data_IF_258423853878
#
_entry.id   IF_258423853878
#
_cell.length_a   1.000
_cell.length_b   1.000
_cell.length_c   1.000
_cell.angle_alpha   90.00
_cell.angle_beta   90.00
_cell.angle_gamma   90.00
#
_symmetry.space_group_name_H-M   'P 1'
#
loop_
_entity.id
_entity.type
_entity.pdbx_description
1 polymer ?
#
# COMPACT_ATOMS: atom_id res chain seq x y z
N UNK A 1 29.16 43.22 65.56
CA UNK A 1 29.50 42.29 64.33
C UNK A 1 28.85 40.53 65.02
N UNK A 2 29.18 40.35 66.57
CA UNK A 2 28.39 39.13 66.88
C UNK A 2 27.17 38.46 66.30
N UNK A 3 26.15 39.38 66.50
CA UNK A 3 24.69 39.28 66.47
C UNK A 3 24.52 38.76 64.85
N UNK A 4 25.15 40.07 63.73
CA UNK A 4 25.05 39.55 62.34
C UNK A 4 25.06 38.54 61.87
N UNK A 5 26.51 37.55 62.31
CA UNK A 5 27.16 36.61 62.32
C UNK A 5 26.02 36.11 62.69
N UNK A 6 25.36 35.45 64.03
CA UNK A 6 24.41 34.82 64.10
C UNK A 6 23.19 34.54 63.22
N UNK A 7 22.35 35.72 62.57
CA UNK A 7 21.62 36.29 61.25
C UNK A 7 21.90 35.45 59.92
N UNK A 8 23.21 35.71 59.60
CA UNK A 8 23.76 35.16 58.22
C UNK A 8 23.79 33.53 58.66
N UNK A 9 24.21 32.94 59.43
CA UNK A 9 24.19 31.23 59.90
C UNK A 9 22.90 30.90 60.08
N UNK A 10 21.88 31.89 60.37
CA UNK A 10 20.31 30.89 60.15
C UNK A 10 20.18 31.01 59.05
N UNK A 11 20.13 32.09 58.60
CA UNK A 11 19.66 32.54 56.69
C UNK A 11 20.27 30.98 56.29
N UNK A 12 21.48 30.67 56.12
CA UNK A 12 22.47 29.79 55.37
C UNK A 12 21.50 28.45 55.73
N UNK A 13 21.38 28.24 57.17
CA UNK A 13 20.94 26.80 57.93
C UNK A 13 19.57 26.87 56.97
N UNK A 14 18.32 28.21 56.84
CA UNK A 14 17.00 27.92 55.98
C UNK A 14 17.18 27.69 54.72
N UNK A 15 18.02 27.63 53.77
CA UNK A 15 18.39 27.68 52.64
C UNK A 15 18.95 26.57 52.56
N UNK A 16 19.36 25.96 53.03
CA UNK A 16 19.76 24.16 53.24
C UNK A 16 18.86 23.37 53.43
N UNK A 17 18.02 23.79 54.39
CA UNK A 17 16.74 23.12 54.94
C UNK A 17 15.54 22.75 53.54
N UNK A 18 15.58 24.50 53.10
CA UNK A 18 14.59 24.02 52.18
C UNK A 18 15.11 23.96 50.57
N UNK A 19 16.38 23.56 50.37
CA UNK A 19 17.60 23.06 49.30
C UNK A 19 17.43 21.47 49.55
N UNK A 20 17.54 20.89 50.30
CA UNK A 20 16.95 19.37 51.28
C UNK A 20 15.83 18.98 50.78
N UNK A 21 14.46 20.05 50.85
CA UNK A 21 12.74 19.41 50.93
C UNK A 21 12.87 19.81 49.52
N UNK A 22 13.19 20.63 48.35
CA UNK A 22 13.17 20.50 47.35
C UNK A 22 13.30 19.54 46.52
N UNK A 23 14.76 18.59 46.95
CA UNK A 23 15.14 17.64 46.81
C UNK A 23 14.53 15.99 46.98
N UNK A 24 14.00 16.25 48.15
CA UNK A 24 13.31 15.34 48.62
C UNK A 24 12.03 14.83 47.93
N UNK A 25 11.25 16.09 47.57
CA UNK A 25 9.94 15.91 46.71
C UNK A 25 10.17 15.81 45.57
N UNK A 26 10.89 15.52 44.56
CA UNK A 26 11.13 15.36 43.00
C UNK A 26 11.88 14.18 43.03
N UNK A 27 10.88 13.28 42.51
CA UNK A 27 11.27 11.60 42.22
C UNK A 27 11.15 11.74 40.67
N UNK A 28 12.03 10.76 40.05
CA UNK A 28 11.52 11.09 38.91
C UNK A 28 11.36 9.30 38.13
N UNK A 29 9.66 8.47 38.06
CA UNK A 29 10.10 7.50 38.28
C UNK A 29 10.03 7.19 36.46
N UNK A 30 10.90 6.19 36.20
CA UNK A 30 11.78 5.90 35.15
C UNK A 30 11.12 4.85 34.68
N UNK A 31 10.32 4.71 33.61
CA UNK A 31 9.52 3.50 33.24
C UNK A 31 10.14 3.11 32.05
N UNK A 32 11.20 2.05 32.04
CA UNK A 32 11.71 1.72 30.84
C UNK A 32 10.36 0.25 30.10
N UNK A 33 10.68 0.33 29.12
CA UNK A 33 9.96 -0.61 28.28
C UNK A 33 10.16 -1.18 26.76
N UNK A 34 10.23 -2.01 26.03
CA UNK A 34 10.04 -1.74 24.83
C UNK A 34 8.42 -2.13 24.23
N UNK A 35 7.97 -1.21 23.60
CA UNK A 35 6.66 -1.30 22.65
C UNK A 35 7.14 -2.26 21.44
N UNK A 36 7.22 -3.54 21.38
CA UNK A 36 6.70 -4.07 19.67
C UNK A 36 5.90 -3.64 19.00
N UNK A 37 5.82 -2.68 18.07
CA UNK A 37 4.75 -2.46 17.14
C UNK A 37 4.84 -3.61 16.47
N UNK A 38 3.30 -4.28 16.39
CA UNK A 38 2.83 -5.00 14.67
C UNK A 38 3.47 -4.67 13.34
N UNK A 39 3.36 -5.10 12.63
CA UNK A 39 4.73 -5.05 11.18
C UNK A 39 2.88 -5.11 9.92
N UNK A 40 3.06 -4.58 9.02
CA UNK A 40 2.42 -4.23 8.12
C UNK A 40 2.72 -4.84 6.77
N UNK A 41 2.45 -6.35 6.15
CA UNK A 41 2.96 -7.13 5.11
C UNK A 41 1.69 -7.68 4.56
N UNK A 42 1.94 -7.47 3.40
CA UNK A 42 1.38 -8.17 2.19
C UNK A 42 1.61 -8.85 0.89
N UNK A 43 1.21 -9.82 0.53
CA UNK A 43 1.54 -9.94 -1.03
C UNK A 43 0.63 -10.66 -1.74
N UNK A 44 0.96 -10.83 -2.96
CA UNK A 44 0.26 -11.49 -3.82
C UNK A 44 0.31 -12.75 -3.68
N UNK A 45 -0.61 -13.74 -3.16
CA UNK A 45 -0.45 -14.87 -2.67
C UNK A 45 -1.02 -16.11 -3.71
N UNK A 46 -1.33 -15.31 -4.57
CA UNK A 46 -1.75 -16.77 -6.04
C UNK A 46 -1.29 -15.81 -6.99
N UNK A 47 -1.35 -17.07 -8.67
CA UNK A 47 -0.96 -16.50 -9.31
C UNK A 47 -2.24 -15.64 -9.93
N UNK A 48 -1.85 -14.91 -10.74
CA UNK A 48 -2.79 -13.88 -10.86
C UNK A 48 -3.69 -14.38 -12.65
N UNK A 49 -4.83 -14.40 -12.45
CA UNK A 49 -5.89 -14.89 -13.18
C UNK A 49 -6.72 -13.72 -14.34
N UNK A 50 -6.81 -14.34 -15.83
CA UNK A 50 -6.99 -13.16 -16.80
C UNK A 50 -8.17 -14.03 -17.45
N UNK A 51 -8.91 -12.79 -18.70
CA UNK A 51 -9.73 -13.96 -19.52
C UNK A 51 -8.84 -13.85 -20.75
N UNK A 52 -7.68 -13.36 -20.90
CA UNK A 52 -6.66 -13.58 -22.38
C UNK A 52 -6.28 -15.14 -22.07
N UNK A 53 -6.91 -16.04 -22.44
CA UNK A 53 -6.72 -17.36 -22.31
C UNK A 53 -6.76 -18.16 -23.80
N UNK A 54 -6.80 -17.57 -24.95
CA UNK A 54 -7.43 -17.75 -25.77
C UNK A 54 -7.44 -16.79 -27.05
N UNK A 55 -8.80 -16.87 -26.97
CA UNK A 55 -9.48 -15.57 -27.82
C UNK A 55 -9.64 -14.48 -27.39
N UNK A 56 -9.11 -13.36 -27.71
CA UNK A 56 -9.13 -12.32 -27.44
C UNK A 56 -10.47 -11.24 -27.29
N UNK A 57 -10.29 -10.37 -26.09
CA UNK A 57 -11.74 -9.87 -25.69
C UNK A 57 -11.77 -8.47 -26.49
N UNK A 58 -12.95 -7.81 -26.96
CA UNK A 58 -12.92 -6.41 -26.22
C UNK A 58 -13.93 -5.82 -26.00
N UNK A 59 -14.04 -4.34 -26.34
CA UNK A 59 -15.29 -3.55 -24.79
C UNK A 59 -14.56 -2.15 -25.53
N UNK A 60 -15.82 -1.62 -25.30
CA UNK A 60 -15.88 -0.03 -25.79
C UNK A 60 -14.93 0.94 -24.85
N UNK A 61 -14.21 2.01 -25.15
CA UNK A 61 -13.38 2.85 -24.10
C UNK A 61 -14.33 3.46 -23.35
N UNK A 62 -14.25 3.55 -21.79
CA UNK A 62 -14.54 3.88 -20.79
C UNK A 62 -15.16 2.67 -20.07
N UNK A 63 -14.83 1.59 -20.92
CA UNK A 63 -15.68 0.46 -19.85
C UNK A 63 -17.19 0.41 -19.60
N UNK A 64 -18.13 0.95 -20.50
CA UNK A 64 -19.42 1.16 -20.33
C UNK A 64 -20.24 0.10 -20.96
N UNK A 65 -20.09 -0.85 -21.94
CA UNK A 65 -20.39 -2.14 -22.22
C UNK A 65 -19.44 -3.14 -21.56
N UNK A 66 -20.60 -4.35 -21.61
CA UNK A 66 -20.27 -5.95 -21.21
C UNK A 66 -19.21 -6.31 -22.17
N UNK A 67 -17.97 -6.90 -21.87
CA UNK A 67 -17.27 -7.12 -22.74
C UNK A 67 -17.46 -8.16 -23.37
N UNK A 68 -16.67 -8.84 -25.16
CA UNK A 68 -17.21 -9.58 -25.90
C UNK A 68 -16.36 -10.06 -26.23
N UNK A 69 -15.94 -11.24 -26.82
CA UNK A 69 -14.69 -12.63 -26.95
C UNK A 69 -14.96 -12.52 -28.74
N UNK A 70 -13.74 -12.20 -29.09
CA UNK A 70 -13.71 -12.26 -30.45
C UNK A 70 -13.80 -13.74 -31.01
N UNK A 71 -13.56 -13.76 -32.25
CA UNK A 71 -13.05 -14.78 -33.41
C UNK A 71 -11.68 -15.06 -33.50
N UNK A 72 -10.99 -13.94 -33.22
CA UNK A 72 -9.35 -13.67 -33.26
C UNK A 72 -8.80 -13.98 -32.21
N UNK A 73 -7.67 -14.09 -31.97
CA UNK A 73 -6.47 -14.51 -31.06
C UNK A 73 -5.14 -13.98 -31.84
N UNK A 74 -4.93 -12.27 -31.25
CA UNK A 74 -3.95 -11.56 -32.33
C UNK A 74 -2.90 -11.30 -31.06
N UNK A 75 -3.44 -10.72 -30.03
CA UNK A 75 -2.80 -9.80 -28.94
C UNK A 75 -2.82 -10.98 -27.71
N UNK A 76 -1.43 -10.81 -26.77
CA UNK A 76 -1.24 -11.38 -25.70
C UNK A 76 -1.06 -10.65 -24.13
N UNK A 77 -1.48 -11.33 -23.34
CA UNK A 77 -0.84 -10.59 -22.04
C UNK A 77 -0.39 -11.63 -21.14
N UNK A 78 0.63 -11.30 -20.69
CA UNK A 78 1.62 -11.53 -19.45
C UNK A 78 1.28 -11.03 -18.58
N UNK A 79 1.46 -11.36 -17.21
CA UNK A 79 1.46 -11.22 -15.99
C UNK A 79 2.22 -11.69 -14.84
N UNK A 80 3.22 -10.81 -14.45
CA UNK A 80 4.60 -11.03 -13.87
C UNK A 80 4.47 -10.01 -12.40
N UNK A 81 4.47 -11.05 -10.94
CA UNK A 81 4.45 -10.21 -10.58
C UNK A 81 5.62 -9.93 -9.86
N UNK A 82 6.24 -8.52 -9.24
CA UNK A 82 7.77 -8.03 -8.83
C UNK A 82 7.33 -7.75 -7.67
N UNK A 83 8.38 -7.83 -7.11
CA UNK A 83 8.87 -7.55 -5.70
C UNK A 83 9.67 -6.24 -5.61
N UNK A 84 8.98 -5.34 -5.39
CA UNK A 84 9.68 -3.41 -5.57
C UNK A 84 10.78 -3.31 -4.83
N UNK A 85 10.68 -3.60 -3.10
CA UNK A 85 11.92 -3.25 -2.16
C UNK A 85 12.66 -4.16 -1.87
N UNK A 86 12.17 -5.37 -1.76
CA UNK A 86 13.32 -6.51 -2.03
C UNK A 86 13.28 -7.43 -0.55
N UNK A 87 11.81 -7.48 -0.13
CA UNK A 87 12.37 -8.33 1.02
C UNK A 87 11.53 -9.61 0.93
N UNK A 88 10.93 -9.81 -0.45
CA UNK A 88 10.96 -11.65 -0.54
C UNK A 88 9.23 -11.35 -1.14
N UNK A 89 8.55 -10.60 -0.71
CA UNK A 89 7.04 -10.36 -1.37
C UNK A 89 6.73 -9.47 -1.88
N UNK A 90 5.58 -10.24 -3.27
CA UNK A 90 5.20 -9.96 -4.27
C UNK A 90 4.22 -8.74 -3.74
N UNK A 91 4.59 -7.25 -4.25
CA UNK A 91 3.71 -6.34 -3.67
C UNK A 91 3.29 -5.55 -5.35
N UNK A 92 3.55 -6.02 -6.72
CA UNK A 92 3.23 -5.29 -7.58
C UNK A 92 3.05 -5.88 -8.90
N UNK A 93 1.98 -6.29 -9.43
CA UNK A 93 1.83 -6.95 -10.74
C UNK A 93 2.03 -6.07 -12.13
N UNK A 94 3.22 -6.46 -12.58
CA UNK A 94 3.24 -6.27 -14.09
C UNK A 94 2.71 -6.41 -15.45
N UNK A 95 2.09 -6.02 -15.93
CA UNK A 95 1.12 -6.38 -16.93
C UNK A 95 1.84 -6.02 -18.20
N UNK A 96 1.85 -7.10 -19.07
CA UNK A 96 3.18 -7.12 -20.91
C UNK A 96 1.83 -7.11 -21.55
N UNK A 97 1.60 -6.24 -22.58
CA UNK A 97 0.42 -6.73 -23.78
C UNK A 97 1.32 -6.72 -24.88
N UNK A 98 1.29 -8.11 -25.77
CA UNK A 98 2.20 -8.22 -26.87
C UNK A 98 1.69 -7.94 -27.93
N UNK A 99 1.58 -7.77 -28.94
CA UNK A 99 0.86 -7.59 -30.57
C UNK A 99 -0.81 -6.57 -29.76
N UNK A 100 -0.67 -5.97 -28.91
CA UNK A 100 -1.95 -5.09 -28.65
C UNK A 100 -2.38 -4.09 -29.94
N UNK A 101 -4.11 -3.83 -29.94
CA UNK A 101 -4.75 -3.38 -31.09
C UNK A 101 -5.46 -2.59 -30.69
N UNK A 102 -6.17 -1.63 -30.75
CA UNK A 102 -6.83 -1.04 -30.33
C UNK A 102 -8.44 -1.64 -30.56
N UNK A 103 -9.10 -1.65 -28.96
CA UNK A 103 -10.13 -2.27 -28.99
C UNK A 103 -9.84 -3.74 -27.75
N UNK A 104 -8.24 -4.26 -27.94
CA UNK A 104 -7.94 -5.13 -27.09
C UNK A 104 -8.04 -5.06 -25.41
N UNK A 105 -9.24 -5.71 -25.11
CA UNK A 105 -9.38 -5.79 -23.82
C UNK A 105 -9.19 -7.24 -23.44
N UNK A 106 -8.77 -6.82 -21.73
CA UNK A 106 -8.62 -8.19 -20.82
C UNK A 106 -8.66 -7.53 -19.34
N UNK A 107 -9.39 -8.76 -18.56
CA UNK A 107 -9.70 -8.20 -17.25
C UNK A 107 -8.40 -9.32 -16.40
N UNK A 108 -7.97 -8.81 -15.12
CA UNK A 108 -7.23 -9.29 -14.52
C UNK A 108 -7.91 -9.42 -12.94
N UNK A 109 -7.45 -10.38 -12.20
CA UNK A 109 -7.50 -10.77 -11.01
C UNK A 109 -6.62 -11.52 -10.19
N UNK A 110 -6.55 -11.20 -8.82
CA UNK A 110 -5.61 -11.54 -7.85
C UNK A 110 -6.40 -12.03 -6.32
N UNK A 111 -5.24 -12.31 -5.89
CA UNK A 111 -5.40 -12.72 -4.69
C UNK A 111 -4.28 -11.43 -3.88
N UNK A 112 -4.46 -10.88 -2.76
CA UNK A 112 -3.67 -10.61 -1.97
C UNK A 112 -4.00 -11.19 -0.49
N UNK A 113 -2.77 -11.64 0.32
CA UNK A 113 -2.56 -12.06 1.72
C UNK A 113 -1.97 -10.97 2.50
N UNK A 114 -2.42 -10.84 3.72
CA UNK A 114 -1.62 -10.17 4.77
C UNK A 114 -1.22 -11.46 5.57
N UNK A 115 0.60 -10.63 5.53
CA UNK A 115 1.02 -11.68 5.80
C UNK A 115 1.97 -11.26 7.36
N UNK A 116 1.59 -9.83 7.12
CA UNK A 116 1.88 -9.25 8.80
C UNK A 116 1.07 -9.56 9.69
N UNK A 117 1.24 -8.86 11.52
CA UNK A 117 1.08 -9.16 12.55
C UNK A 117 -0.34 -8.13 12.55
N UNK A 118 -0.32 -7.26 12.06
CA UNK A 118 -1.65 -6.24 12.54
C UNK A 118 -2.82 -5.89 11.25
N UNK A 119 -3.81 -5.48 11.25
CA UNK A 119 -4.96 -5.13 10.33
C UNK A 119 -4.00 -4.33 9.39
N UNK A 120 -4.71 -4.90 7.76
CA UNK A 120 -4.21 -3.74 6.94
C UNK A 120 -5.45 -2.59 6.27
N UNK A 121 -5.22 -1.65 6.26
CA UNK A 121 -6.20 -0.73 5.58
C UNK A 121 -5.58 -0.79 3.76
N UNK A 122 -7.33 -1.25 2.82
CA UNK A 122 -6.64 -1.08 1.24
C UNK A 122 -6.57 0.38 1.11
N UNK A 123 -5.86 0.64 0.25
CA UNK A 123 -5.84 2.19 -0.32
C UNK A 123 -6.32 2.05 -1.93
N UNK A 124 -6.72 2.92 -2.58
CA UNK A 124 -7.06 3.16 -3.97
C UNK A 124 -5.46 2.75 -4.59
N UNK A 125 -6.17 1.65 -5.84
CA UNK A 125 -5.40 0.97 -7.00
C UNK A 125 -4.18 2.20 -7.20
N UNK A 126 -2.88 2.34 -7.25
CA UNK A 126 -2.22 3.22 -8.03
C UNK A 126 -1.49 2.36 -9.50
N UNK A 127 -1.78 2.73 -10.79
CA UNK A 127 -1.52 2.30 -11.72
C UNK A 127 -0.20 3.35 -12.38
N UNK A 128 0.61 3.03 -12.58
CA UNK A 128 2.04 3.56 -13.37
C UNK A 128 2.10 3.18 -15.17
N UNK A 129 1.29 4.21 -15.94
CA UNK A 129 0.72 3.69 -17.27
C UNK A 129 1.91 4.27 -18.16
N UNK A 130 2.91 4.42 -18.28
CA UNK A 130 4.30 5.43 -19.42
C UNK A 130 3.21 5.70 -20.64
N UNK A 131 2.21 4.65 -20.82
CA UNK A 131 1.54 5.14 -22.53
C UNK A 131 0.23 5.35 -22.38
N UNK A 132 0.18 6.63 -21.47
CA UNK A 132 -1.44 7.09 -21.29
C UNK A 132 -2.90 7.25 -22.79
N UNK A 133 -1.94 6.93 -24.06
CA UNK A 133 -2.90 7.41 -25.34
C UNK A 133 -3.14 5.90 -25.49
N UNK A 134 -2.17 4.83 -25.35
CA UNK A 134 -2.05 3.46 -25.43
C UNK A 134 -3.08 2.66 -24.78
N UNK A 135 -3.18 2.58 -23.50
CA UNK A 135 -3.75 1.83 -22.69
C UNK A 135 -4.52 2.47 -21.89
N UNK A 136 -6.18 2.58 -21.43
CA UNK A 136 -6.97 2.63 -20.38
C UNK A 136 -6.71 1.82 -19.84
N UNK A 137 -6.79 1.96 -18.01
CA UNK A 137 -6.85 1.02 -17.31
C UNK A 137 -8.28 1.58 -16.03
N UNK A 138 -8.94 0.50 -15.31
CA UNK A 138 -9.82 0.47 -15.21
C UNK A 138 -9.79 -0.10 -13.45
N UNK A 139 -10.36 -0.17 -12.09
CA UNK A 139 -9.88 -1.09 -11.15
C UNK A 139 -11.21 -1.00 -10.33
N UNK A 140 -10.97 -1.97 -9.94
CA UNK A 140 -12.03 -2.27 -8.25
C UNK A 140 -11.56 -1.32 -7.47
N UNK A 141 -12.50 -0.18 -6.71
CA UNK A 141 -11.57 0.20 -5.60
C UNK A 141 -12.41 -0.54 -4.30
N UNK A 142 -11.50 -1.23 -3.77
CA UNK A 142 -12.09 -1.67 -2.29
C UNK A 142 -11.40 -0.77 -1.15
N UNK A 143 -10.97 0.85 -1.32
CA UNK A 143 -10.22 1.44 -0.24
C UNK A 143 -11.02 1.59 1.20
N UNK A 144 -10.31 1.76 2.13
CA UNK A 144 -10.42 1.31 3.51
C UNK A 144 -11.50 -0.24 4.02
N UNK A 145 -11.11 -0.86 2.93
CA UNK A 145 -11.48 -2.81 3.52
C UNK A 145 -10.54 -2.93 4.65
N UNK A 146 -10.83 -3.71 5.49
CA UNK A 146 -9.73 -4.02 6.89
C UNK A 146 -9.36 -5.57 6.18
N UNK A 147 -7.95 -6.25 5.91
CA UNK A 147 -7.51 -6.96 6.25
C UNK A 147 -6.87 -7.56 7.19
N UNK A 148 -7.39 -8.57 8.33
CA UNK A 148 -7.08 -9.07 9.87
C UNK A 148 -5.65 -10.02 9.23
N UNK A 149 -4.75 -10.32 10.00
CA UNK A 149 -3.26 -11.35 9.51
C UNK A 149 -4.03 -12.74 9.63
N UNK A 150 -3.21 -12.78 8.21
CA UNK A 150 -3.31 -14.34 8.33
C UNK A 150 -4.76 -14.46 7.14
N UNK A 151 -5.68 -13.03 6.86
CA UNK A 151 -6.76 -13.27 5.75
C UNK A 151 -6.08 -12.63 4.48
N UNK A 152 -7.11 -12.99 3.51
CA UNK A 152 -6.71 -12.91 1.63
C UNK A 152 -8.24 -12.12 1.64
N UNK A 153 -7.70 -11.26 0.61
CA UNK A 153 -8.56 -10.35 -0.27
C UNK A 153 -8.42 -10.52 -1.81
N UNK A 154 -9.61 -10.66 -2.30
CA UNK A 154 -9.71 -10.66 -3.59
C UNK A 154 -9.62 -9.30 -4.52
N UNK A 155 -8.60 -8.71 -5.53
CA UNK A 155 -8.26 -8.20 -6.44
C UNK A 155 -8.82 -8.17 -7.39
N UNK A 156 -9.29 -6.76 -8.76
CA UNK A 156 -9.43 -7.28 -9.65
C UNK A 156 -9.50 -5.78 -10.85
N UNK A 157 -8.86 -6.10 -12.09
CA UNK A 157 -8.67 -4.80 -12.48
C UNK A 157 -8.41 -5.28 -14.17
N UNK A 158 -9.00 -4.34 -15.03
CA UNK A 158 -8.55 -4.33 -16.60
C UNK A 158 -8.76 -3.32 -17.24
N UNK A 159 -7.71 -3.27 -18.28
CA UNK A 159 -7.60 -2.45 -19.31
C UNK A 159 -7.94 -2.71 -20.76
N UNK A 160 -7.91 -1.63 -21.62
CA UNK A 160 -8.00 -1.45 -23.04
C UNK A 160 -6.91 -0.90 -23.65
N UNK A 161 -6.78 -1.44 -24.65
CA UNK A 161 -5.90 -1.01 -25.50
C UNK A 161 -6.32 0.67 -26.46
N UNK A 162 -6.41 1.66 -26.56
CA UNK A 162 -6.74 2.61 -27.31
C UNK A 162 -6.22 2.88 -28.91
N UNK A 163 -6.95 3.54 -29.54
CA UNK A 163 -6.88 4.12 -30.66
C UNK A 163 -5.50 5.01 -30.88
N UNK A 164 -5.21 5.02 -29.78
CA UNK A 164 -3.49 5.93 -29.61
C UNK A 164 -2.76 5.25 -29.67
N UNK A 165 -2.97 3.75 -29.89
CA UNK A 165 -1.90 2.73 -29.86
C UNK A 165 -1.63 2.87 -31.28
N UNK A 166 0.25 2.39 -31.10
CA UNK A 166 0.96 2.06 -32.11
C UNK A 166 0.74 0.79 -32.72
N UNK A 167 0.36 0.15 -34.11
CA UNK A 167 0.19 -1.13 -34.63
C UNK A 167 1.05 -2.59 -34.37
N UNK A 168 0.64 -3.33 -33.71
CA UNK A 168 2.03 -4.58 -33.61
C UNK A 168 2.87 -4.18 -32.44
N UNK A 169 2.54 -3.52 -31.12
CA UNK A 169 3.23 -3.29 -30.97
C UNK A 169 3.15 -3.75 -29.17
N UNK A 170 4.23 -3.65 -28.23
CA UNK A 170 4.19 -4.17 -26.81
C UNK A 170 3.97 -2.85 -25.84
N UNK A 171 3.20 -2.86 -25.20
CA UNK A 171 2.96 -2.03 -23.95
C UNK A 171 2.84 -2.40 -22.39
N UNK A 172 3.96 -2.36 -21.90
CA UNK A 172 3.95 -2.38 -20.65
C UNK A 172 3.59 -1.27 -19.27
N UNK A 173 2.61 -1.78 -18.66
CA UNK A 173 2.28 -1.06 -17.16
C UNK A 173 2.20 -1.88 -15.77
N UNK A 174 2.22 -1.21 -14.73
CA UNK A 174 2.19 -1.93 -13.55
C UNK A 174 1.36 -1.51 -12.59
N UNK A 175 0.50 -1.86 -11.88
CA UNK A 175 -0.40 -1.95 -11.06
C UNK A 175 -0.25 -2.25 -9.40
N UNK A 176 -0.60 -1.41 -8.41
CA UNK A 176 -0.24 -1.55 -6.88
C UNK A 176 -1.49 -1.83 -6.88
N UNK A 177 -1.34 -2.40 -5.36
CA UNK A 177 -2.81 -2.68 -4.88
C UNK A 177 -1.97 -2.22 -3.15
N UNK A 178 -1.87 -0.82 -2.46
CA UNK A 178 -1.65 -0.53 -1.32
C UNK A 178 -1.72 -0.49 -0.57
N UNK A 179 -1.45 -1.00 0.87
CA UNK A 179 -2.09 -1.33 2.23
C UNK A 179 -1.43 -0.39 3.22
N UNK A 180 -2.01 0.04 4.05
CA UNK A 180 -1.71 0.95 5.30
C UNK A 180 -1.79 0.37 6.39
N UNK A 181 -1.58 0.75 7.53
CA UNK A 181 -1.73 0.39 9.18
C UNK A 181 -3.05 0.59 9.00
N UNK A 182 -4.15 0.00 9.53
CA UNK A 182 -5.80 -0.14 9.80
C UNK A 182 -5.80 1.81 10.59
N UNK A 183 -4.69 1.93 11.65
CA UNK A 183 -4.96 3.21 12.23
C UNK A 183 -4.60 4.63 11.72
N UNK A 184 -4.04 4.05 10.75
CA UNK A 184 -3.56 5.44 9.88
C UNK A 184 -4.40 5.85 8.56
N UNK A 185 -5.77 4.95 8.32
CA UNK A 185 -6.21 4.92 7.37
C UNK A 185 -7.30 6.48 7.69
N UNK A 186 -7.37 7.56 7.03
CA UNK A 186 -8.22 8.78 7.31
C UNK A 186 -9.62 8.88 6.45
N UNK A 187 -9.74 8.00 5.53
CA UNK A 187 -10.73 7.73 4.80
C UNK A 187 -11.28 9.21 3.97
N UNK A 188 -10.57 9.34 3.26
CA UNK A 188 -11.00 10.30 1.63
C UNK A 188 -12.10 10.07 1.01
#
# INVERSE_FOLDING_TARGET
MKKIWFFALLLAFALLAVGAGYAAWSEHITIAGTVNTGEVDWYIYNSAMQTDIGLDWTCDPGFDTEPVQLDKNVGSTTLTPVDTDGDGDKDTLRVTVSRGYPGYYNYVSFVAKNNGTIPIAVQTPVVDNPNPVAIAAGYQDNSGTLVLPGQTIGFGFQFLILDGANESSTYSFTIQFPGIQWNKYTGE
#
